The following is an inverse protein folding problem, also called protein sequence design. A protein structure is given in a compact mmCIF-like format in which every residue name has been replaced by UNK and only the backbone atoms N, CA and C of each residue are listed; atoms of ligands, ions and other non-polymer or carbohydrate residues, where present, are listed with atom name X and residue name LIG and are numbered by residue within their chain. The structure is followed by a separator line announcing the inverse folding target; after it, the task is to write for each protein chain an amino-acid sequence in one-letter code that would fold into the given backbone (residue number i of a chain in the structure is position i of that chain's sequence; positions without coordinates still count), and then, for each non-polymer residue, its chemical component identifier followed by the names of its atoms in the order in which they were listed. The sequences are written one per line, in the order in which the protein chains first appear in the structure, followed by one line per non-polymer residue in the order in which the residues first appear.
data_IF_347428374107
#
_entry.id   IF_347428374107
#
_cell.length_a   1.000
_cell.length_b   1.000
_cell.length_c   1.000
_cell.angle_alpha   90.00
_cell.angle_beta   90.00
_cell.angle_gamma   90.00
#
_symmetry.space_group_name_H-M   'P 1'
#
loop_
_entity.id
_entity.type
_entity.pdbx_description
1 polymer ?
#
# COMPACT_ATOMS: atom_id res chain seq x y z
N UNK A 1 1.50 -3.61 5.37
CA UNK A 1 2.03 -2.89 4.99
C UNK A 1 2.28 -1.47 4.45
N UNK A 2 3.29 -2.02 2.87
CA UNK A 2 3.86 -1.30 2.14
C UNK A 2 2.26 -0.74 1.27
N UNK A 3 1.55 -1.53 0.93
CA UNK A 3 0.48 -0.84 0.29
C UNK A 3 -0.79 -0.13 1.45
N UNK A 4 -0.59 -0.15 2.32
CA UNK A 4 -1.25 0.42 3.18
C UNK A 4 -0.64 1.95 3.07
N UNK A 5 0.59 2.35 3.50
CA UNK A 5 1.78 3.47 3.20
C UNK A 5 1.60 3.91 1.92
N UNK A 6 1.31 3.20 1.17
CA UNK A 6 1.60 3.88 -0.66
C UNK A 6 -0.20 4.46 -0.37
N UNK A 7 -0.92 3.86 0.35
CA UNK A 7 -2.53 4.88 0.50
C UNK A 7 -2.24 6.03 1.49
N UNK A 8 -1.92 5.23 2.37
CA UNK A 8 -1.50 7.00 3.32
C UNK A 8 -0.65 7.97 3.06
N UNK A 9 0.28 7.77 2.42
CA UNK A 9 0.98 8.56 1.82
C UNK A 9 1.48 8.64 0.49
N UNK A 10 1.15 8.79 -0.65
CA UNK A 10 1.43 8.37 -2.23
C UNK A 10 2.43 8.91 -2.61
N UNK A 11 2.97 10.68 -1.54
CA UNK A 11 3.97 11.19 -2.32
C UNK A 11 5.06 11.17 -2.23
N UNK A 12 4.87 10.43 -0.68
CA UNK A 12 6.63 9.99 -0.25
C UNK A 12 6.75 8.93 -0.63
N UNK A 13 5.63 7.99 -0.85
CA UNK A 13 6.03 6.52 -1.33
C UNK A 13 6.36 6.01 -2.72
N UNK A 14 6.24 7.48 -3.61
CA UNK A 14 6.63 7.36 -4.96
C UNK A 14 8.17 7.76 -5.03
N UNK A 15 8.17 8.50 -4.37
CA UNK A 15 9.55 9.11 -4.42
C UNK A 15 10.76 8.19 -3.47
N UNK A 16 10.54 7.39 -2.96
CA UNK A 16 10.67 6.34 -1.77
C UNK A 16 11.15 4.90 -2.59
N UNK A 17 10.46 4.81 -3.62
CA UNK A 17 10.52 3.32 -4.39
C UNK A 17 11.89 2.28 -4.51
N UNK A 18 12.94 3.66 -5.20
CA UNK A 18 14.12 3.31 -5.50
C UNK A 18 14.82 2.93 -4.22
N UNK A 19 14.37 3.37 -3.13
CA UNK A 19 14.90 3.16 -1.38
C UNK A 19 14.95 1.59 -0.82
N UNK A 20 13.71 0.89 -1.24
CA UNK A 20 13.53 -0.22 -0.83
C UNK A 20 12.63 -1.31 -2.21
N UNK A 21 13.47 -1.85 -2.78
CA UNK A 21 13.44 -2.35 -3.95
C UNK A 21 12.73 -3.69 -3.46
N UNK A 22 13.45 -4.30 -2.49
CA UNK A 22 13.18 -5.79 -2.29
C UNK A 22 12.08 -5.95 -1.09
N UNK A 23 11.35 -4.82 -0.63
CA UNK A 23 10.02 -4.50 -0.07
C UNK A 23 9.05 -4.46 -1.12
N UNK A 24 9.10 -3.84 -2.30
CA UNK A 24 8.58 -3.82 -3.26
C UNK A 24 8.09 -4.70 -3.97
N UNK A 25 9.31 -5.56 -4.21
CA UNK A 25 9.37 -7.08 -5.17
C UNK A 25 8.72 -8.22 -3.73
N UNK A 26 8.84 -8.08 -2.35
CA UNK A 26 7.67 -8.96 -1.70
C UNK A 26 6.41 -8.62 -1.75
N UNK A 27 6.43 -7.24 -1.66
CA UNK A 27 4.83 -7.15 -1.94
C UNK A 27 4.25 -7.55 -3.13
N UNK A 28 4.98 -7.17 -4.09
CA UNK A 28 4.44 -7.92 -5.36
C UNK A 28 3.84 -9.33 -5.24
N UNK A 29 5.11 -9.75 -4.87
CA UNK A 29 4.99 -11.69 -5.01
C UNK A 29 4.26 -12.02 -3.76
N UNK A 30 3.85 -11.32 -2.83
CA UNK A 30 3.03 -11.89 -1.83
C UNK A 30 1.54 -11.24 -2.83
N UNK A 31 1.21 -10.42 -2.97
CA UNK A 31 -0.10 -10.01 -4.01
C UNK A 31 -0.30 -11.27 -5.08
N UNK A 32 0.43 -11.80 -5.91
CA UNK A 32 0.61 -13.37 -6.73
C UNK A 32 0.13 -13.88 -6.48
N UNK A 33 -0.03 -14.48 -4.66
CA UNK A 33 -0.21 -15.80 -4.53
C UNK A 33 -1.49 -15.95 -4.60
N UNK A 34 -1.82 -17.06 -4.81
CA UNK A 34 -3.24 -17.39 -5.92
C UNK A 34 -4.39 -17.23 -4.49
N UNK A 35 -4.22 -17.76 -3.43
CA UNK A 35 -5.04 -17.54 -2.51
C UNK A 35 -5.51 -15.62 -1.96
N UNK A 36 -4.23 -15.18 -2.15
CA UNK A 36 -4.36 -13.86 -1.56
C UNK A 36 -4.88 -12.94 -2.85
N UNK A 37 -4.54 -13.13 -4.25
CA UNK A 37 -5.06 -12.73 -5.11
C UNK A 37 -6.83 -13.11 -5.46
N UNK A 38 -7.30 -14.09 -4.90
CA UNK A 38 -8.19 -14.64 -4.95
C UNK A 38 -9.12 -13.63 -3.95
N UNK A 39 -8.73 -13.75 -2.37
CA UNK A 39 -9.21 -12.92 -1.61
C UNK A 39 -8.87 -11.01 -1.94
N UNK A 40 -7.80 -10.54 -2.54
CA UNK A 40 -7.89 -9.35 -2.91
C UNK A 40 -8.91 -8.96 -3.90
N UNK A 41 -9.25 -9.73 -4.41
CA UNK A 41 -10.28 -9.40 -5.90
C UNK A 41 -11.45 -9.57 -5.24
N UNK A 42 -11.85 -9.73 -4.16
CA UNK A 42 -12.80 -10.55 -3.52
C UNK A 42 -13.75 -9.54 -2.97
N UNK A 43 -15.15 -9.34 -2.64
CA UNK A 43 -15.69 -8.28 -1.69
C UNK A 43 -15.10 -8.02 -0.21
N UNK A 44 -14.71 -9.06 -0.27
CA UNK A 44 -14.56 -9.35 1.35
C UNK A 44 -12.99 -8.68 1.46
N UNK A 45 -12.98 -7.91 1.01
CA UNK A 45 -11.54 -6.94 1.03
C UNK A 45 -11.73 -5.59 0.98
N UNK A 46 -11.77 -5.73 2.10
CA UNK A 46 -12.32 -3.68 1.93
C UNK A 46 -10.98 -3.33 1.80
N UNK A 47 -11.57 -2.04 0.45
CA UNK A 47 -10.92 -0.94 0.38
C UNK A 47 -10.37 -0.09 1.71
N UNK A 48 -9.13 0.79 1.47
CA UNK A 48 -8.45 1.35 2.32
C UNK A 48 -9.97 2.75 2.21
N UNK A 49 -9.39 3.19 3.56
CA UNK A 49 -10.72 4.13 3.65
C UNK A 49 -10.29 5.33 5.30
N UNK A 50 -11.11 6.61 5.60
CA UNK A 50 -10.52 7.13 6.29
C UNK A 50 -10.93 7.04 7.87
N UNK A 51 -12.01 5.78 7.70
CA UNK A 51 -12.22 5.16 9.09
C UNK A 51 -10.95 4.09 9.69
N UNK A 52 -10.38 3.74 8.97
CA UNK A 52 -8.93 2.63 9.13
C UNK A 52 -7.91 3.24 9.99
N UNK A 53 -6.92 2.51 9.93
CA UNK A 53 -5.28 3.05 10.08
C UNK A 53 -4.84 3.51 9.67
N UNK A 54 -4.34 3.01 8.20
CA UNK A 54 -3.80 4.13 7.12
C UNK A 54 -4.83 4.68 6.30
N UNK A 55 -4.66 6.24 7.05
CA UNK A 55 -5.58 7.45 6.57
C UNK A 55 -4.86 8.44 5.99
N UNK A 56 -5.81 8.87 4.62
CA UNK A 56 -4.74 9.57 4.10
C UNK A 56 -4.91 11.20 4.49
N UNK A 57 -3.43 11.84 5.13
CA UNK A 57 -3.57 13.36 5.39
C UNK A 57 -2.81 13.76 4.92
N UNK A 58 -3.23 14.68 3.74
CA UNK A 58 -2.59 15.43 2.86
C UNK A 58 -1.66 16.45 3.41
N UNK A 59 -1.60 17.15 4.23
CA UNK A 59 -0.92 17.54 4.99
C UNK A 59 0.28 17.20 5.95
N UNK A 60 0.38 15.37 6.09
CA UNK A 60 1.18 14.56 6.40
C UNK A 60 1.93 14.16 5.25
N UNK A 61 1.18 13.99 4.19
CA UNK A 61 2.09 13.62 2.52
C UNK A 61 2.78 14.41 1.69
N UNK A 62 4.13 14.29 2.84
CA UNK A 62 5.00 15.54 2.07
C UNK A 62 6.39 14.58 1.50
N UNK A 63 6.55 15.57 0.42
CA UNK A 63 8.04 14.87 -0.24
C UNK A 63 8.94 14.92 0.05
N UNK A 64 9.47 15.46 1.41
CA UNK A 64 10.51 15.92 2.18
C UNK A 64 11.26 14.71 2.48
#
# INVERSE_FOLDING_TARGET
MIEGLAYAFPKAMANRKAEYPALLALHDAVAKRPNIARYLASPRRLAFNEEGIFRHYPELDSTG
#
